data_IF_835324889593
#
_entry.id   IF_835324889593
#
_cell.length_a   1.000
_cell.length_b   1.000
_cell.length_c   1.000
_cell.angle_alpha   90.00
_cell.angle_beta   90.00
_cell.angle_gamma   90.00
#
_symmetry.space_group_name_H-M   'P 1'
#
loop_
_entity.id
_entity.type
_entity.pdbx_description
1 polymer ?
#
# COMPACT_ATOMS: atom_id res chain seq x y z
N UNK A 1 -3.13 10.56 -12.10
CA UNK A 1 -4.54 10.24 -11.02
C UNK A 1 -3.90 8.69 -10.81
N UNK A 2 -3.22 8.28 -9.78
CA UNK A 2 -3.10 7.21 -9.36
C UNK A 2 -4.32 5.96 -9.40
N UNK A 3 -4.06 4.82 -10.48
CA UNK A 3 -5.14 4.15 -10.59
C UNK A 3 -4.80 2.37 -10.12
N UNK A 4 -5.30 2.43 -9.65
CA UNK A 4 -5.35 0.36 -9.01
C UNK A 4 -6.77 -0.21 -9.62
N UNK A 5 -6.42 -1.31 -10.47
CA UNK A 5 -6.97 -2.18 -11.02
C UNK A 5 -6.91 -3.65 -10.77
N UNK A 6 -7.78 -4.59 -10.78
CA UNK A 6 -7.60 -5.88 -10.09
C UNK A 6 -8.43 -6.85 -10.73
N UNK A 7 -8.20 -8.20 -11.28
CA UNK A 7 -9.15 -8.89 -11.61
C UNK A 7 -8.51 -10.03 -10.45
N UNK A 8 -10.00 -10.79 -9.85
CA UNK A 8 -10.06 -12.11 -9.22
C UNK A 8 -10.77 -12.93 -9.96
N UNK A 9 -10.01 -13.97 -10.41
CA UNK A 9 -10.68 -15.33 -10.99
C UNK A 9 -11.36 -15.39 -12.01
N UNK A 10 -10.79 -14.26 -12.75
CA UNK A 10 -11.30 -14.10 -14.07
C UNK A 10 -10.17 -14.32 -15.05
N UNK A 11 -9.20 -14.29 -14.94
CA UNK A 11 -7.73 -15.01 -15.86
C UNK A 11 -7.79 -16.77 -15.48
N UNK A 12 -7.66 -17.47 -16.09
CA UNK A 12 -7.04 -18.50 -16.14
C UNK A 12 -5.56 -19.09 -15.16
N UNK A 13 -5.15 -19.50 -14.71
CA UNK A 13 -4.07 -19.83 -13.62
C UNK A 13 -3.20 -18.77 -12.84
N UNK A 14 -4.10 -17.41 -13.01
CA UNK A 14 -4.16 -16.30 -12.08
C UNK A 14 -5.19 -15.94 -11.50
N UNK A 15 -5.10 -16.53 -10.05
CA UNK A 15 -5.97 -16.06 -9.09
C UNK A 15 -6.38 -14.91 -9.02
N UNK A 16 -5.37 -14.17 -9.03
CA UNK A 16 -5.34 -12.61 -8.83
C UNK A 16 -4.49 -11.89 -9.74
N UNK A 17 -4.64 -11.04 -10.62
CA UNK A 17 -3.72 -10.40 -11.79
C UNK A 17 -4.19 -8.76 -10.87
N UNK A 18 -2.57 -7.77 -10.47
CA UNK A 18 -3.17 -6.42 -10.30
C UNK A 18 -2.53 -5.45 -11.13
N UNK A 19 -2.75 -4.37 -11.03
CA UNK A 19 -2.08 -3.48 -12.54
C UNK A 19 -2.20 -1.83 -11.39
N UNK A 20 -1.12 -1.79 -11.13
CA UNK A 20 -1.17 0.29 -10.25
C UNK A 20 -0.12 1.02 -11.06
N UNK A 21 -0.86 2.29 -11.01
CA UNK A 21 0.58 3.35 -11.66
C UNK A 21 0.54 4.59 -10.22
N UNK A 22 1.21 5.20 -10.30
CA UNK A 22 1.90 5.86 -9.31
C UNK A 22 2.00 6.99 -10.07
N UNK A 23 0.89 7.96 -9.54
CA UNK A 23 0.72 9.81 -10.32
C UNK A 23 1.48 10.63 -9.20
N UNK A 24 2.80 10.62 -9.45
CA UNK A 24 3.65 11.89 -9.01
C UNK A 24 4.47 12.14 -9.36
N UNK A 25 5.36 13.46 -8.86
CA UNK A 25 6.03 14.70 -9.70
C UNK A 25 6.93 13.69 -10.21
N UNK A 26 7.87 14.14 -11.08
CA UNK A 26 9.11 13.42 -11.76
C UNK A 26 10.33 13.24 -10.47
N UNK A 27 10.47 14.64 -10.27
CA UNK A 27 11.74 14.55 -9.23
C UNK A 27 11.58 13.97 -7.56
N UNK A 28 10.23 13.68 -7.56
CA UNK A 28 10.16 12.86 -6.67
C UNK A 28 10.81 11.28 -6.66
N UNK A 29 11.63 10.79 -5.91
CA UNK A 29 12.63 9.95 -6.46
C UNK A 29 11.50 8.30 -5.89
N UNK A 30 12.10 7.11 -7.05
CA UNK A 30 10.72 6.31 -6.25
C UNK A 30 11.69 5.13 -6.81
N UNK A 31 12.13 3.88 -5.83
CA UNK A 31 12.73 2.96 -6.17
C UNK A 31 11.78 1.70 -6.78
N UNK A 32 12.04 0.67 -7.79
CA UNK A 32 11.00 0.29 -8.54
C UNK A 32 10.71 -0.72 -7.04
N UNK A 33 9.44 -1.77 -8.07
CA UNK A 33 9.37 -2.99 -6.70
C UNK A 33 10.22 -3.78 -6.37
N UNK A 34 10.68 -4.61 -5.16
CA UNK A 34 11.46 -5.19 -4.79
C UNK A 34 10.96 -5.43 -3.71
N UNK A 35 11.69 -6.78 -3.25
CA UNK A 35 11.29 -7.05 -1.19
C UNK A 35 11.97 -6.06 -0.60
N UNK A 36 11.57 -5.65 0.00
CA UNK A 36 12.21 -4.43 1.21
C UNK A 36 12.95 -5.42 2.35
N UNK A 37 13.76 -5.21 2.70
CA UNK A 37 15.03 -5.58 3.45
C UNK A 37 15.15 -5.60 5.03
N UNK A 38 14.41 -4.13 5.62
CA UNK A 38 13.64 -3.38 6.45
C UNK A 38 12.21 -4.24 7.19
N UNK A 39 12.00 -4.38 5.80
CA UNK A 39 10.19 -5.23 6.29
C UNK A 39 10.22 -6.78 5.73
N UNK A 40 10.70 -7.50 6.14
CA UNK A 40 10.79 -9.32 5.95
C UNK A 40 9.35 -9.52 4.97
N UNK A 41 9.18 -9.87 3.96
CA UNK A 41 7.69 -10.82 2.95
C UNK A 41 7.38 -9.41 2.23
N UNK A 42 7.64 -8.01 2.37
CA UNK A 42 6.79 -6.90 1.43
C UNK A 42 7.93 -6.79 0.61
N UNK A 43 6.43 -6.68 -1.17
CA UNK A 43 7.24 -6.87 -2.25
C UNK A 43 6.04 -5.54 -2.20
N UNK A 44 7.28 -4.31 -2.62
CA UNK A 44 7.03 -3.08 -3.62
C UNK A 44 7.62 -1.92 -3.54
N UNK A 45 7.01 -1.58 -4.43
CA UNK A 45 8.17 0.08 -4.77
C UNK A 45 7.84 0.90 -3.87
N UNK A 46 9.20 1.50 -3.94
CA UNK A 46 9.69 2.53 -2.58
C UNK A 46 9.37 3.89 -2.79
N UNK A 47 8.72 5.34 -2.07
CA UNK A 47 9.20 6.18 -2.25
C UNK A 47 10.38 6.64 -1.30
N UNK A 48 11.24 7.39 -1.86
CA UNK A 48 12.35 7.36 -1.37
C UNK A 48 12.30 8.38 -0.49
N UNK A 49 11.80 8.90 -0.49
CA UNK A 49 11.26 11.04 0.16
C UNK A 49 10.79 10.40 1.31
N UNK A 50 9.62 9.62 0.89
CA UNK A 50 8.73 9.60 2.78
C UNK A 50 8.74 7.79 3.09
N UNK A 51 9.63 7.14 2.22
CA UNK A 51 10.22 5.91 2.73
C UNK A 51 8.54 4.44 2.94
N UNK A 52 7.82 5.31 2.57
CA UNK A 52 6.80 4.40 2.20
C UNK A 52 6.40 3.82 0.58
N UNK A 53 4.82 3.05 0.58
CA UNK A 53 4.62 2.89 -0.57
C UNK A 53 3.01 3.51 -0.78
N UNK A 54 2.36 3.40 -2.28
CA UNK A 54 0.64 3.52 -2.23
C UNK A 54 0.41 2.68 -3.05
N UNK A 55 0.84 1.07 -2.82
CA UNK A 55 1.15 -0.71 -3.60
C UNK A 55 1.94 -1.80 -2.76
N UNK A 56 1.71 -2.69 -2.57
CA UNK A 56 2.36 -3.57 -1.82
C UNK A 56 1.86 -5.01 -1.82
N UNK A 57 2.53 -5.87 -1.62
CA UNK A 57 2.16 -7.14 -1.24
C UNK A 57 2.97 -7.69 -0.25
N UNK A 58 2.09 -8.24 0.41
CA UNK A 58 3.16 -9.54 1.64
C UNK A 58 2.74 -10.53 1.78
N UNK A 59 3.84 -11.52 0.96
CA UNK A 59 3.80 -12.60 1.24
C UNK A 59 4.86 -13.65 2.19
N UNK A 60 3.93 -14.60 3.45
CA UNK A 60 4.60 -14.90 4.12
C UNK A 60 4.62 -16.63 3.31
N UNK A 61 6.22 -17.00 3.74
CA UNK A 61 6.79 -17.65 2.81
C UNK A 61 7.37 -18.72 3.71
N UNK A 62 6.28 -18.70 4.89
CA UNK A 62 6.78 -20.10 5.81
C UNK A 62 6.07 -21.23 5.44
N UNK A 63 5.31 -21.17 5.15
CA UNK A 63 4.47 -22.48 4.50
C UNK A 63 4.59 -23.23 3.28
N UNK A 64 5.03 -22.56 2.19
CA UNK A 64 4.76 -22.51 1.07
C UNK A 64 3.37 -22.66 -0.08
N UNK A 65 2.23 -21.95 0.83
CA UNK A 65 1.21 -21.85 0.71
C UNK A 65 0.80 -20.56 1.03
N UNK A 66 0.37 -20.43 -0.72
CA UNK A 66 -0.38 -19.02 -0.58
C UNK A 66 -1.92 -18.37 0.20
N UNK A 67 -1.43 -19.37 1.19
CA UNK A 67 -2.97 -18.88 2.16
C UNK A 67 -2.27 -17.48 3.18
N UNK A 68 -1.38 -16.91 2.89
CA UNK A 68 -1.04 -15.75 3.52
C UNK A 68 -0.43 -14.65 2.94
N UNK A 69 -0.87 -14.82 1.27
CA UNK A 69 -0.78 -13.44 0.86
C UNK A 69 -1.69 -11.95 0.95
N UNK A 70 -1.22 -11.12 1.08
CA UNK A 70 -2.14 -9.96 1.36
C UNK A 70 -1.58 -9.21 0.77
N UNK A 71 -2.65 -7.85 -0.29
CA UNK A 71 -2.11 -7.02 -0.46
C UNK A 71 -2.98 -5.69 -0.21
N UNK A 72 -2.50 -4.44 -0.19
CA UNK A 72 -2.97 -2.96 -0.11
C UNK A 72 -2.79 -2.20 -0.87
N UNK A 73 -3.46 -1.12 -1.05
CA UNK A 73 -2.92 -0.15 -2.36
C UNK A 73 -4.02 0.89 -1.67
N UNK A 74 -3.61 2.41 -1.95
CA UNK A 74 -4.16 3.56 -1.48
C UNK A 74 -4.08 4.48 -2.37
N UNK A 75 -5.17 4.72 -3.44
CA UNK A 75 -5.48 6.45 -3.83
C UNK A 75 -5.22 7.74 -3.43
N UNK A 76 -4.65 8.48 -4.01
CA UNK A 76 -4.64 9.79 -3.19
C UNK A 76 -6.11 10.77 -3.40
N UNK A 77 -6.82 10.96 -2.43
CA UNK A 77 -8.31 11.83 -2.42
C UNK A 77 -7.60 13.38 -2.18
N UNK A 78 -7.61 13.92 -3.51
CA UNK A 78 -7.11 15.48 -3.58
C UNK A 78 -8.63 16.34 -3.11
N UNK A 79 -7.95 17.46 -2.33
CA UNK A 79 -9.42 18.23 -2.01
C UNK A 79 -8.66 19.70 -1.37
N UNK A 80 -8.10 20.34 -2.50
CA UNK A 80 -7.37 21.32 -1.65
C UNK A 80 -7.84 22.21 -0.56
N UNK A 81 -9.17 22.47 -0.36
CA UNK A 81 -9.81 23.05 0.72
C UNK A 81 -8.96 22.88 2.25
N UNK A 82 -8.83 21.19 2.11
CA UNK A 82 -9.14 20.67 3.37
C UNK A 82 -7.86 19.88 3.66
N UNK A 83 -6.90 20.95 2.18
CA UNK A 83 -5.49 19.78 2.54
C UNK A 83 -4.40 20.39 4.01
N UNK A 84 -3.75 19.50 4.76
CA UNK A 84 -3.30 19.76 5.46
C UNK A 84 -1.86 19.60 5.66
N UNK A 85 -0.95 21.17 5.76
CA UNK A 85 0.30 21.32 5.58
C UNK A 85 1.41 19.99 6.36
N UNK A 86 0.70 19.52 7.63
CA UNK A 86 1.34 18.97 8.31
C UNK A 86 1.24 17.66 8.65
N UNK A 87 0.61 17.16 7.41
CA UNK A 87 0.17 15.81 7.69
C UNK A 87 1.05 15.19 7.23
N UNK A 88 0.51 13.53 8.06
CA UNK A 88 1.37 12.45 8.04
C UNK A 88 1.27 11.97 6.43
N UNK A 89 2.42 11.31 5.95
CA UNK A 89 2.56 10.25 4.66
C UNK A 89 1.39 9.33 4.71
N UNK A 90 0.52 9.10 3.57
CA UNK A 90 -0.20 8.33 3.92
C UNK A 90 0.33 6.94 3.04
N UNK A 91 1.60 6.78 2.67
CA UNK A 91 2.55 5.79 2.11
C UNK A 91 2.79 4.79 3.38
N UNK A 92 3.16 5.35 4.86
CA UNK A 92 3.33 4.74 5.83
C UNK A 92 2.12 3.55 5.99
N UNK A 93 0.76 3.94 5.47
CA UNK A 93 -0.62 3.02 6.11
C UNK A 93 0.17 1.79 5.60
N UNK A 94 0.57 1.20 4.27
CA UNK A 94 0.61 0.31 3.43
C UNK A 94 1.69 -0.63 3.82
N UNK A 95 2.73 -0.46 4.34
CA UNK A 95 3.76 -1.53 5.14
C UNK A 95 3.31 -1.60 6.38
N UNK A 96 2.82 -0.86 7.24
CA UNK A 96 2.42 -0.64 8.32
C UNK A 96 1.30 -2.06 9.08
N UNK A 97 0.34 -1.99 7.54
CA UNK A 97 -1.08 -2.55 7.48
C UNK A 97 -0.47 -3.77 7.41
N UNK A 98 0.54 -4.03 6.56
CA UNK A 98 0.72 -5.53 5.56
C UNK A 98 1.58 -6.09 6.64
N UNK A 99 2.51 -5.33 6.95
CA UNK A 99 3.63 -5.62 8.83
C UNK A 99 2.67 -6.21 9.78
N UNK A 100 1.36 -5.99 9.80
CA UNK A 100 0.74 -5.88 10.97
C UNK A 100 0.20 -7.52 11.65
N UNK A 101 -0.06 -8.06 10.27
CA UNK A 101 -0.72 -9.49 10.61
C UNK A 101 -2.37 -8.97 11.03
N UNK A 102 -2.71 -8.35 10.96
CA UNK A 102 -4.27 -7.87 11.44
C UNK A 102 -4.93 -8.26 10.91
N UNK A 103 -6.05 -8.76 10.48
CA UNK A 103 -7.06 -8.59 9.23
C UNK A 103 -7.74 -7.29 9.15
N UNK A 104 -8.37 -6.53 7.82
CA UNK A 104 -8.25 -5.63 7.34
C UNK A 104 -9.47 -4.78 8.58
N UNK A 105 -10.35 -5.60 8.55
CA UNK A 105 -11.49 -4.76 9.14
C UNK A 105 -10.85 -4.58 10.87
N UNK A 106 -10.39 -5.29 10.84
CA UNK A 106 -10.07 -5.07 12.90
C UNK A 106 -9.11 -4.15 12.67
N UNK A 107 -7.97 -3.60 11.61
CA UNK A 107 -7.05 -3.24 11.99
C UNK A 107 -7.46 -1.73 11.70
N UNK A 108 -8.49 -1.05 10.60
CA UNK A 108 -9.06 0.13 10.61
C UNK A 108 -10.04 0.05 11.82
N UNK A 109 -11.17 -0.47 12.42
CA UNK A 109 -11.79 -0.54 13.48
C UNK A 109 -11.14 -0.10 14.44
N UNK A 110 -9.90 -0.98 14.93
CA UNK A 110 -8.70 -0.27 16.12
C UNK A 110 -8.34 0.95 15.95
N UNK A 111 -8.54 1.97 15.79
CA UNK A 111 -7.76 3.14 15.22
C UNK A 111 -6.47 3.06 15.14
N UNK A 112 -5.91 2.45 14.28
CA UNK A 112 -4.23 2.01 14.18
C UNK A 112 -4.52 2.84 13.16
N UNK A 113 -5.12 3.42 11.74
CA UNK A 113 -5.20 4.29 11.24
C UNK A 113 -5.80 5.76 11.65
N UNK A 114 -5.33 6.80 11.98
CA UNK A 114 -5.96 7.90 12.66
C UNK A 114 -6.45 9.04 11.32
N UNK A 115 -7.50 8.82 10.82
CA UNK A 115 -7.81 9.89 9.53
C UNK A 115 -7.42 11.22 9.74
N UNK A 116 -7.48 11.98 10.51
CA UNK A 116 -7.46 13.04 11.24
C UNK A 116 -5.71 13.45 10.85
N UNK A 117 -4.66 12.28 10.80
CA UNK A 117 -3.44 12.66 10.52
C UNK A 117 -3.10 12.80 9.39
N UNK A 118 -3.69 12.19 8.56
CA UNK A 118 -3.49 12.28 6.85
C UNK A 118 -4.54 13.24 6.25
N UNK A 119 -3.56 13.52 5.19
CA UNK A 119 -4.73 13.95 3.82
C UNK A 119 -5.68 13.10 3.40
N UNK A 120 -6.38 13.18 2.61
CA UNK A 120 -7.54 12.61 2.14
C UNK A 120 -6.88 11.27 1.12
N UNK A 121 -7.53 9.96 0.94
CA UNK A 121 -7.41 8.81 0.22
C UNK A 121 -8.25 8.21 0.43
N UNK A 122 -8.41 7.05 -0.79
CA UNK A 122 -8.75 6.12 -0.59
C UNK A 122 -7.97 4.54 -1.16
#
# INVERSE_FOLDING_TARGET
MCLILFAYRVVDDYPLVLAANRDEFHQRPTAPMDWWEDRTGILAGRDLEAGGTWFGVRADNSSGSLSGVRFAGLTNYRNPAAEKKNARSRGEIIPDYLSSGIPAETYFEDGKVRPDSYNGFN
#
